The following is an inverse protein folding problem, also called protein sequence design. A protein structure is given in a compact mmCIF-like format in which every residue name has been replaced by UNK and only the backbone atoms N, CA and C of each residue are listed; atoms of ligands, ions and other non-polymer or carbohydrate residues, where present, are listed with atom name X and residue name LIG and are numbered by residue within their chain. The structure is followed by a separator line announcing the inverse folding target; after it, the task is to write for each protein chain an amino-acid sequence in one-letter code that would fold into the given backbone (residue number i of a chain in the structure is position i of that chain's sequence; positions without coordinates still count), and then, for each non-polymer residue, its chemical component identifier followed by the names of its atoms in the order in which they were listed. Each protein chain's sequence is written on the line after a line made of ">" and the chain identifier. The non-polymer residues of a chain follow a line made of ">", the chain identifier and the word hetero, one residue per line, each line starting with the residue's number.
data_IF_432811895301
#
_entry.id   IF_432811895301
#
_cell.length_a   1.000
_cell.length_b   1.000
_cell.length_c   1.000
_cell.angle_alpha   90.00
_cell.angle_beta   90.00
_cell.angle_gamma   90.00
#
_symmetry.space_group_name_H-M   'P 1'
#
loop_
_entity.id
_entity.type
_entity.pdbx_description
1 polymer ?
#
# COMPACT_ATOMS: atom_id res chain seq x y z
N UNK A 1 -26.86 21.19 -27.18
CA UNK A 1 -25.17 22.09 -25.29
C UNK A 1 -25.51 21.20 -24.81
N UNK A 2 -24.92 20.52 -24.25
CA UNK A 2 -24.87 19.55 -22.73
C UNK A 2 -23.32 20.18 -22.15
N UNK A 3 -23.06 20.43 -21.18
CA UNK A 3 -21.82 20.80 -20.52
C UNK A 3 -21.45 19.81 -20.02
N UNK A 4 -20.39 19.43 -20.27
CA UNK A 4 -19.51 18.40 -19.38
C UNK A 4 -18.95 19.06 -18.08
N UNK A 5 -19.38 19.10 -16.77
CA UNK A 5 -18.40 19.34 -16.06
C UNK A 5 -16.74 18.47 -15.97
N UNK A 6 -16.02 18.57 -16.23
CA UNK A 6 -14.53 17.54 -15.74
C UNK A 6 -15.26 17.12 -13.62
N UNK A 7 -15.32 15.42 -14.04
CA UNK A 7 -15.17 15.18 -12.94
C UNK A 7 -13.95 14.76 -12.47
N UNK A 8 -13.10 15.62 -11.46
CA UNK A 8 -12.15 15.58 -10.87
C UNK A 8 -11.94 14.17 -10.65
N UNK A 9 -11.06 13.21 -11.06
CA UNK A 9 -11.04 12.24 -10.48
C UNK A 9 -9.37 11.84 -9.75
N UNK A 10 -9.96 12.37 -8.63
CA UNK A 10 -8.98 12.38 -7.44
C UNK A 10 -7.89 10.93 -7.78
N UNK A 11 -6.33 10.62 -7.89
CA UNK A 11 -6.00 9.50 -7.97
C UNK A 11 -5.80 8.91 -6.46
N UNK A 12 -5.83 7.69 -6.15
CA UNK A 12 -5.98 7.27 -5.11
C UNK A 12 -4.55 6.48 -4.64
N UNK A 13 -3.40 6.40 -5.79
CA UNK A 13 -2.29 6.05 -5.47
C UNK A 13 -0.94 6.37 -5.27
N UNK A 14 -1.09 7.90 -5.85
CA UNK A 14 -0.03 8.92 -5.89
C UNK A 14 -1.05 10.23 -4.92
N UNK A 15 -0.57 9.69 -3.53
CA UNK A 15 -0.83 11.28 -2.81
C UNK A 15 -0.09 12.55 -3.63
N UNK A 16 -0.96 13.16 -4.69
CA UNK A 16 0.41 14.04 -5.24
C UNK A 16 0.12 15.42 -4.40
N UNK A 17 0.99 16.13 -3.66
CA UNK A 17 1.44 17.32 -2.87
C UNK A 17 0.32 17.89 -2.65
N UNK A 18 -0.54 18.35 -1.55
CA UNK A 18 -1.26 19.67 -1.44
C UNK A 18 -0.43 20.71 -1.04
N UNK A 19 -0.89 21.91 -1.87
CA UNK A 19 -0.09 23.03 -1.87
C UNK A 19 -0.76 23.56 -0.22
N UNK A 20 0.26 24.23 0.60
CA UNK A 20 -0.21 24.86 1.66
C UNK A 20 -0.91 25.65 1.66
N UNK A 21 -1.89 25.86 1.90
CA UNK A 21 -2.55 27.41 2.24
C UNK A 21 -2.41 27.74 4.07
N UNK A 22 -2.15 29.15 4.07
CA UNK A 22 -1.88 29.70 5.30
C UNK A 22 -3.11 29.66 6.43
N UNK A 23 -3.08 28.54 7.65
CA UNK A 23 -3.98 29.06 8.63
C UNK A 23 -4.62 30.10 9.00
N UNK A 24 -5.89 30.58 9.06
CA UNK A 24 -6.41 31.23 10.20
C UNK A 24 -6.38 31.48 11.55
N UNK A 25 -5.67 32.31 12.29
CA UNK A 25 -5.37 32.40 14.07
C UNK A 25 -6.76 31.97 14.55
N UNK A 26 -7.02 31.72 15.85
CA UNK A 26 -7.77 30.77 16.45
C UNK A 26 -7.88 31.55 17.48
N UNK A 27 -9.19 32.44 18.39
CA UNK A 27 -9.48 33.37 19.37
C UNK A 27 -9.70 32.21 20.61
N UNK A 28 -8.62 32.47 21.62
CA UNK A 28 -9.43 31.75 22.77
C UNK A 28 -10.29 32.35 23.87
N UNK A 29 -11.25 31.30 24.08
CA UNK A 29 -12.12 31.80 25.52
C UNK A 29 -12.58 30.43 26.21
N UNK A 30 -13.10 30.59 27.56
CA UNK A 30 -12.10 29.87 28.73
C UNK A 30 -13.13 28.68 29.22
N UNK A 31 -12.35 28.04 30.21
CA UNK A 31 -13.00 27.41 31.09
C UNK A 31 -14.54 26.83 31.75
N UNK A 32 -15.03 26.04 31.67
CA UNK A 32 -16.15 25.51 32.67
C UNK A 32 -16.30 24.20 32.96
N UNK A 33 -16.32 23.85 34.10
CA UNK A 33 -16.34 23.07 35.45
C UNK A 33 -16.18 21.73 35.81
N UNK A 34 -16.05 20.73 35.88
CA UNK A 34 -16.15 19.86 36.46
C UNK A 34 -17.08 19.14 36.94
N UNK A 35 -17.79 17.52 36.72
CA UNK A 35 -18.02 16.81 37.71
C UNK A 35 -18.46 15.38 37.32
N UNK A 36 -18.56 14.48 38.41
CA UNK A 36 -17.57 13.02 38.66
C UNK A 36 -18.17 11.89 38.38
N UNK A 37 -17.10 10.92 38.57
CA UNK A 37 -17.50 9.40 39.31
C UNK A 37 -18.05 8.63 38.02
N UNK A 38 -16.74 7.67 38.04
CA UNK A 38 -17.14 6.55 38.85
C UNK A 38 -18.14 5.31 37.89
N UNK A 39 -17.54 4.81 37.05
CA UNK A 39 -18.08 3.48 37.14
C UNK A 39 -16.90 1.94 37.03
N UNK A 40 -16.40 1.79 37.60
CA UNK A 40 -15.29 0.95 38.11
C UNK A 40 -15.68 -0.69 37.47
N UNK A 41 -14.87 -1.22 36.22
CA UNK A 41 -15.41 -2.12 35.42
C UNK A 41 -14.93 -3.22 36.25
N UNK A 42 -15.41 -4.59 36.88
CA UNK A 42 -14.82 -5.49 37.21
C UNK A 42 -13.67 -5.76 36.60
N UNK A 43 -12.17 -6.90 37.15
CA UNK A 43 -10.98 -6.60 36.49
C UNK A 43 -11.37 -8.34 35.85
N UNK A 44 -11.14 -8.00 34.96
CA UNK A 44 -11.02 -8.79 33.47
C UNK A 44 -10.16 -10.21 34.25
N UNK A 45 -10.80 -11.40 34.56
CA UNK A 45 -10.03 -12.60 35.34
C UNK A 45 -8.77 -12.66 33.98
N UNK A 46 -7.21 -12.68 34.14
CA UNK A 46 -5.91 -12.98 33.77
C UNK A 46 -6.59 -14.10 32.93
N UNK A 47 -6.88 -14.55 31.77
CA UNK A 47 -6.63 -15.75 30.70
C UNK A 47 -5.26 -16.44 30.89
N UNK A 48 -5.13 -17.38 31.55
CA UNK A 48 -3.76 -17.82 32.12
C UNK A 48 -3.48 -18.14 30.43
N UNK A 49 -1.91 -17.88 30.50
CA UNK A 49 -0.86 -17.64 29.41
C UNK A 49 -1.04 -19.19 29.01
N UNK A 50 -1.46 -19.89 28.70
CA UNK A 50 -1.44 -21.46 28.57
C UNK A 50 -1.62 -21.80 26.72
N UNK A 51 -0.51 -21.83 26.43
CA UNK A 51 0.18 -22.37 24.58
C UNK A 51 -0.24 -21.68 23.78
N UNK A 52 -0.20 -20.59 23.75
CA UNK A 52 0.17 -19.55 22.33
C UNK A 52 1.74 -20.28 21.84
N UNK A 53 1.89 -21.06 20.53
CA UNK A 53 3.15 -21.98 20.42
C UNK A 53 3.97 -20.11 20.19
N UNK A 54 5.38 -20.34 20.70
CA UNK A 54 5.69 -19.75 20.94
C UNK A 54 6.53 -18.19 19.40
N UNK A 55 5.95 -17.27 18.94
CA UNK A 55 6.30 -16.97 17.44
C UNK A 55 7.82 -16.84 17.52
N UNK A 56 7.94 -16.61 16.29
CA UNK A 56 9.90 -16.74 16.20
C UNK A 56 10.27 -15.55 16.36
N UNK A 57 11.11 -14.84 16.72
CA UNK A 57 11.81 -13.38 16.92
C UNK A 57 11.14 -12.43 15.71
N UNK A 58 10.89 -10.93 15.93
CA UNK A 58 10.77 -10.90 14.70
C UNK A 58 11.97 -10.40 13.61
N UNK A 59 12.96 -9.78 14.36
CA UNK A 59 14.14 -10.32 13.64
C UNK A 59 14.17 -11.37 12.81
N UNK A 60 13.84 -12.41 13.08
CA UNK A 60 14.03 -13.71 12.26
C UNK A 60 13.26 -13.85 10.98
N UNK A 61 11.99 -13.88 11.54
CA UNK A 61 10.69 -13.47 10.62
C UNK A 61 11.09 -12.16 9.42
N UNK A 62 11.51 -11.14 10.18
CA UNK A 62 11.78 -10.34 8.86
C UNK A 62 13.00 -10.58 8.15
N UNK A 63 14.04 -11.20 8.50
CA UNK A 63 15.26 -11.65 7.84
C UNK A 63 14.64 -12.55 6.70
N UNK A 64 14.06 -13.70 7.00
CA UNK A 64 13.45 -14.92 6.41
C UNK A 64 12.38 -14.24 4.83
N UNK A 65 11.32 -13.13 5.58
CA UNK A 65 10.61 -12.08 4.66
C UNK A 65 11.70 -11.22 3.44
N UNK A 66 12.66 -10.70 3.98
CA UNK A 66 13.67 -10.22 3.08
C UNK A 66 14.52 -11.28 2.56
N UNK A 67 14.88 -12.19 2.54
CA UNK A 67 15.86 -13.32 1.91
C UNK A 67 14.61 -13.86 0.48
N UNK A 68 13.24 -14.65 1.03
CA UNK A 68 12.40 -14.89 -0.06
C UNK A 68 12.41 -13.70 -0.93
N UNK A 69 11.70 -12.21 -1.03
CA UNK A 69 11.67 -11.47 -1.64
C UNK A 69 12.65 -11.42 -2.53
N UNK A 70 14.19 -11.47 -1.93
CA UNK A 70 15.04 -11.46 -2.39
C UNK A 70 15.45 -12.42 -4.01
N UNK A 71 14.68 -13.82 -3.81
CA UNK A 71 14.94 -15.07 -4.60
C UNK A 71 14.43 -14.90 -5.66
N UNK A 72 12.88 -13.78 -5.30
CA UNK A 72 12.12 -13.54 -6.26
C UNK A 72 12.43 -13.12 -7.71
N UNK A 73 12.76 -13.54 -8.34
CA UNK A 73 12.84 -12.80 -9.65
C UNK A 73 11.79 -12.20 -10.67
N UNK A 74 10.68 -12.94 -10.76
CA UNK A 74 9.19 -12.19 -10.88
C UNK A 74 8.51 -13.10 -9.31
N UNK A 75 6.77 -12.26 -10.13
CA UNK A 75 5.72 -12.69 -9.23
C UNK A 75 4.33 -12.08 -10.25
N UNK A 76 3.60 -13.44 -9.86
CA UNK A 76 2.00 -12.97 -10.51
C UNK A 76 1.45 -13.51 -9.17
N UNK A 77 0.13 -11.98 -9.49
CA UNK A 77 -1.10 -12.63 -8.31
C UNK A 77 -2.28 -11.45 -8.65
N UNK A 78 -2.94 -12.20 -7.61
CA UNK A 78 -4.37 -10.99 -7.82
C UNK A 78 -4.54 -10.43 -6.90
N UNK A 79 -5.14 -9.25 -6.77
CA UNK A 79 -5.03 -8.10 -5.62
C UNK A 79 -6.28 -7.64 -5.88
N UNK A 80 -7.19 -7.63 -4.35
CA UNK A 80 -8.16 -6.87 -4.14
C UNK A 80 -7.33 -5.44 -2.92
N UNK A 81 -7.87 -4.87 -3.53
CA UNK A 81 -7.81 -3.04 -2.88
C UNK A 81 -8.93 -2.65 -2.31
N UNK A 82 -8.40 -2.08 -0.79
CA UNK A 82 -9.92 -1.47 -0.36
C UNK A 82 -9.22 -0.19 0.44
N UNK A 83 -9.63 1.14 -0.22
CA UNK A 83 -9.43 2.56 0.54
C UNK A 83 -10.79 3.05 1.35
N UNK A 84 -10.08 3.07 2.37
CA UNK A 84 -11.03 3.95 3.37
C UNK A 84 -10.73 4.67 3.77
N UNK A 85 -11.23 5.85 4.64
CA UNK A 85 -11.42 7.26 5.33
C UNK A 85 -12.29 8.47 5.15
N UNK A 86 -12.24 9.26 5.89
CA UNK A 86 -13.21 10.35 6.00
C UNK A 86 -14.12 10.12 5.02
N UNK A 87 -13.91 9.99 3.69
CA UNK A 87 -14.80 10.07 2.34
C UNK A 87 -15.30 8.86 2.03
N UNK A 88 -15.04 7.83 3.15
CA UNK A 88 -16.43 6.46 2.53
C UNK A 88 -14.99 5.67 2.81
N UNK A 89 -15.54 4.66 1.50
CA UNK A 89 -14.92 3.48 1.45
C UNK A 89 -14.84 3.04 -0.28
N UNK A 90 -13.62 2.94 -0.84
CA UNK A 90 -13.87 2.62 -2.46
C UNK A 90 -13.15 1.39 -2.04
N UNK A 91 -13.67 0.11 -3.17
CA UNK A 91 -12.76 -1.29 -3.53
C UNK A 91 -12.69 -1.13 -5.21
N UNK A 92 -10.80 -1.97 -5.15
CA UNK A 92 -11.05 -2.47 -6.48
C UNK A 92 -10.05 -3.50 -6.78
N UNK A 93 -10.16 -4.22 -7.81
CA UNK A 93 -9.70 -5.68 -8.24
C UNK A 93 -8.83 -5.68 -9.42
N UNK A 94 -8.29 -6.71 -9.74
CA UNK A 94 -7.54 -6.82 -10.85
C UNK A 94 -6.40 -7.67 -10.53
N UNK A 95 -5.24 -7.49 -11.49
CA UNK A 95 -3.88 -8.77 -11.46
C UNK A 95 -3.01 -7.75 -11.13
N UNK A 96 -1.54 -8.47 -10.52
CA UNK A 96 0.06 -7.46 -11.01
C UNK A 96 0.72 -8.93 -11.40
N UNK A 97 1.79 -7.86 -11.81
CA UNK A 97 2.63 -8.91 -12.09
C UNK A 97 4.37 -7.90 -12.29
N UNK A 98 4.84 -9.09 -11.18
CA UNK A 98 6.25 -8.25 -10.93
C UNK A 98 7.55 -8.45 -11.85
N UNK A 99 8.40 -8.13 -12.11
CA UNK A 99 9.57 -9.32 -12.52
C UNK A 99 11.12 -7.36 -12.08
N UNK A 100 11.89 -8.51 -11.62
CA UNK A 100 13.02 -7.56 -11.31
C UNK A 100 13.81 -7.82 -12.35
N UNK A 101 14.43 -6.24 -12.87
CA UNK A 101 14.70 -4.54 -11.80
C UNK A 101 13.88 -4.06 -12.28
N UNK A 102 12.70 -3.54 -11.30
CA UNK A 102 12.17 -2.17 -11.65
C UNK A 102 10.90 -2.42 -12.55
N UNK A 103 10.15 -3.74 -13.41
CA UNK A 103 9.33 -3.91 -14.04
C UNK A 103 7.93 -4.34 -13.30
N UNK A 104 6.97 -3.50 -13.49
CA UNK A 104 5.56 -3.98 -12.62
C UNK A 104 4.43 -3.81 -14.05
N UNK A 105 3.73 -4.06 -13.62
CA UNK A 105 1.91 -4.06 -14.09
C UNK A 105 1.09 -4.76 -13.24
N UNK A 106 0.44 -3.27 -12.81
CA UNK A 106 -1.01 -3.38 -12.20
C UNK A 106 -2.17 -3.16 -13.39
N UNK A 107 -2.98 -4.33 -13.43
CA UNK A 107 -4.35 -4.15 -14.28
C UNK A 107 -5.29 -4.52 -13.49
N UNK A 108 -6.05 -3.09 -13.51
CA UNK A 108 -7.29 -2.36 -12.67
C UNK A 108 -8.34 -3.05 -13.54
N UNK A 109 -9.41 -3.88 -12.87
CA UNK A 109 -10.56 -4.23 -13.38
C UNK A 109 -11.81 -3.98 -13.21
N UNK A 110 -11.68 -4.06 -11.77
CA UNK A 110 -12.75 -3.14 -11.08
C UNK A 110 -12.72 -2.19 -9.79
N UNK A 111 -13.71 -1.08 -9.80
CA UNK A 111 -14.59 -0.96 -10.60
C UNK A 111 -14.25 -0.28 -12.06
N UNK A 112 -13.38 0.34 -12.44
CA UNK A 112 -12.65 0.75 -13.66
C UNK A 112 -11.17 0.27 -13.90
N UNK A 113 -11.42 0.54 -15.29
CA UNK A 113 -10.03 -0.12 -16.41
C UNK A 113 -9.15 0.95 -15.46
N UNK A 114 -8.05 0.52 -15.55
CA UNK A 114 -6.45 1.53 -14.80
C UNK A 114 -5.25 0.56 -15.21
N UNK A 115 -4.62 1.07 -15.87
CA UNK A 115 -3.46 0.59 -15.92
C UNK A 115 -1.99 1.45 -15.29
N UNK A 116 -1.44 0.42 -14.45
CA UNK A 116 -0.23 1.32 -13.98
C UNK A 116 1.16 0.14 -14.33
N UNK A 117 1.83 0.59 -15.36
CA UNK A 117 3.16 0.13 -15.86
C UNK A 117 4.50 1.04 -16.01
N UNK A 118 5.34 -0.14 -15.10
CA UNK A 118 7.06 0.35 -14.89
C UNK A 118 7.66 -0.88 -16.08
N UNK A 119 8.67 0.25 -16.87
CA UNK A 119 9.47 -0.92 -17.62
C UNK A 119 10.60 -0.98 -16.91
N UNK A 120 10.89 -0.87 -16.10
CA UNK A 120 12.35 -0.60 -14.88
C UNK A 120 12.70 1.18 -14.96
N UNK A 121 12.28 2.11 -16.27
CA UNK A 121 12.85 3.11 -16.26
C UNK A 121 11.63 4.39 -16.34
N UNK A 122 10.41 3.91 -16.70
CA UNK A 122 9.17 4.69 -16.79
C UNK A 122 8.21 4.52 -16.23
N UNK A 123 7.53 4.94 -15.92
CA UNK A 123 6.36 4.52 -15.08
C UNK A 123 5.24 5.22 -16.30
N UNK A 124 3.95 4.56 -17.06
CA UNK A 124 3.03 4.66 -16.76
C UNK A 124 1.52 4.79 -16.29
N UNK A 125 0.82 5.28 -16.25
CA UNK A 125 -0.66 5.27 -15.23
C UNK A 125 -1.59 5.79 -16.42
N UNK A 126 -2.41 4.56 -17.07
CA UNK A 126 -3.07 4.84 -18.28
C UNK A 126 -4.78 4.43 -17.88
N UNK A 127 -5.64 5.73 -18.08
CA UNK A 127 -7.05 5.82 -17.39
C UNK A 127 -7.76 5.57 -19.00
N UNK A 128 -8.31 4.13 -19.04
CA UNK A 128 -8.73 4.06 -20.60
C UNK A 128 -9.97 4.90 -20.72
N UNK A 129 -11.09 5.06 -19.85
CA UNK A 129 -11.67 6.05 -19.62
C UNK A 129 -12.26 7.39 -19.97
N UNK A 130 -10.76 7.79 -19.47
CA UNK A 130 -10.38 9.60 -19.54
C UNK A 130 -9.68 9.74 -20.68
N UNK A 131 -9.21 8.67 -21.38
CA UNK A 131 -8.73 8.76 -22.75
C UNK A 131 -6.95 9.22 -22.20
N UNK A 132 -6.46 9.46 -20.76
CA UNK A 132 -5.34 9.90 -20.45
C UNK A 132 -4.58 8.35 -20.03
N UNK A 133 -3.16 9.37 -20.47
CA UNK A 133 -1.71 8.50 -20.16
C UNK A 133 -0.66 9.19 -19.02
N UNK A 134 -0.36 9.49 -17.91
CA UNK A 134 0.60 9.50 -17.53
C UNK A 134 1.60 9.21 -17.68
N UNK A 135 2.58 9.47 -17.84
CA UNK A 135 4.14 9.48 -18.69
C UNK A 135 5.40 10.20 -17.29
N UNK A 136 6.05 9.35 -16.46
CA UNK A 136 7.13 10.00 -15.79
C UNK A 136 8.33 9.05 -15.89
N UNK A 137 9.30 9.45 -15.22
CA UNK A 137 10.75 8.51 -14.99
C UNK A 137 10.26 7.70 -13.86
N UNK A 138 10.55 6.68 -13.88
CA UNK A 138 10.51 5.62 -12.05
C UNK A 138 11.03 5.89 -11.13
N UNK A 139 12.45 6.97 -11.40
CA UNK A 139 12.97 7.23 -10.48
C UNK A 139 12.68 8.14 -9.95
N UNK A 140 11.69 9.01 -10.22
CA UNK A 140 11.52 10.43 -9.80
C UNK A 140 9.62 9.86 -8.89
N UNK A 141 9.20 8.86 -9.36
CA UNK A 141 7.54 8.09 -9.01
C UNK A 141 8.21 7.96 -7.18
N UNK A 142 7.08 8.91 -6.78
CA UNK A 142 6.52 8.04 -5.28
C UNK A 142 6.03 6.96 -5.29
N UNK A 143 6.73 5.69 -5.43
CA UNK A 143 5.84 4.68 -5.49
C UNK A 143 5.78 4.39 -4.05
N UNK A 144 4.54 3.49 -3.18
CA UNK A 144 4.28 3.19 -2.29
C UNK A 144 5.26 2.44 -1.14
N UNK A 145 5.81 2.74 -0.49
CA UNK A 145 6.83 2.25 0.30
C UNK A 145 6.32 0.22 0.41
N UNK A 146 4.99 0.33 0.57
CA UNK A 146 4.31 -1.33 0.25
C UNK A 146 4.82 -2.04 -1.28
N UNK A 147 5.01 -1.24 -1.95
CA UNK A 147 5.46 -1.90 -3.66
C UNK A 147 6.46 -1.79 -3.87
N UNK A 148 7.39 -0.96 -2.90
CA UNK A 148 8.71 -0.44 -3.09
C UNK A 148 9.15 -1.95 -2.69
N UNK A 149 9.06 -2.35 -1.26
CA UNK A 149 9.35 -3.60 -1.28
C UNK A 149 9.23 -4.70 -1.74
N UNK A 150 7.78 -5.18 -2.52
CA UNK A 150 7.76 -6.09 -3.39
C UNK A 150 8.61 -6.12 -4.50
N UNK A 151 9.30 -4.75 -5.18
CA UNK A 151 10.06 -4.90 -6.14
C UNK A 151 11.19 -5.52 -5.73
N UNK A 152 11.33 -5.66 -4.27
CA UNK A 152 12.90 -5.84 -4.06
C UNK A 152 13.93 -4.87 -3.53
N UNK A 153 12.96 -3.59 -3.68
CA UNK A 153 14.17 -1.95 -3.28
C UNK A 153 13.64 -1.94 -1.72
N UNK A 154 14.99 -2.04 -1.28
CA UNK A 154 15.12 -1.22 0.05
C UNK A 154 15.53 -2.73 1.26
N UNK A 155 15.68 -2.49 2.43
CA UNK A 155 16.00 -3.32 3.12
C UNK A 155 14.84 -2.92 4.49
N UNK A 156 13.85 -3.67 5.28
CA UNK A 156 12.97 -3.19 5.85
C UNK A 156 13.61 -3.00 7.44
N UNK A 157 14.73 -3.59 7.90
CA UNK A 157 15.38 -3.51 8.67
C UNK A 157 16.22 -2.46 9.24
N UNK A 158 16.41 -1.87 7.52
CA UNK A 158 16.93 -0.32 7.75
C UNK A 158 16.47 0.75 7.91
N UNK A 159 15.27 0.64 7.56
CA UNK A 159 13.50 2.12 6.79
C UNK A 159 12.82 1.71 8.25
N UNK A 160 12.65 0.90 8.63
CA UNK A 160 11.40 0.39 9.30
C UNK A 160 12.26 0.33 10.49
N UNK A 161 11.64 0.29 11.76
CA UNK A 161 11.13 0.01 13.20
C UNK A 161 9.90 -1.44 12.86
N UNK A 162 10.34 -2.15 13.43
CA UNK A 162 9.26 -3.83 12.86
C UNK A 162 9.18 -4.24 14.24
N UNK A 163 8.20 -4.42 14.37
CA UNK A 163 7.34 -5.50 15.62
C UNK A 163 6.34 -6.08 15.41
N UNK A 164 5.59 -7.18 16.05
CA UNK A 164 4.37 -7.53 16.06
C UNK A 164 3.11 -6.90 16.30
N UNK A 165 1.87 -7.04 15.35
CA UNK A 165 1.14 -5.91 15.72
C UNK A 165 -0.09 -7.28 15.88
N UNK A 166 -0.72 -7.00 17.17
CA UNK A 166 -1.99 -7.67 17.86
C UNK A 166 -3.29 -7.00 18.26
N UNK A 167 -2.74 -5.67 17.64
CA UNK A 167 -4.38 -4.60 18.33
C UNK A 167 -5.83 -5.50 17.99
N UNK A 168 -5.50 -5.78 16.30
CA UNK A 168 -7.11 -6.22 15.55
C UNK A 168 -6.60 -7.33 15.34
N UNK A 169 -7.24 -8.68 14.68
CA UNK A 169 -7.39 -9.25 13.81
C UNK A 169 -7.53 -9.25 12.58
N UNK A 170 -6.20 -9.50 11.99
CA UNK A 170 -5.52 -9.61 10.74
C UNK A 170 -5.22 -10.88 10.19
N UNK A 171 -5.59 -10.97 8.72
CA UNK A 171 -5.07 -12.06 7.81
C UNK A 171 -5.75 -13.19 8.46
N UNK A 172 -5.04 -14.79 8.16
CA UNK A 172 -6.09 -15.96 8.35
C UNK A 172 -4.90 -16.11 10.56
N UNK A 173 -5.74 -17.02 10.71
CA UNK A 173 -4.99 -17.73 12.12
C UNK A 173 -3.92 -18.58 11.84
N UNK A 174 -2.82 -18.01 12.49
CA UNK A 174 -1.45 -18.47 12.32
C UNK A 174 -0.82 -17.70 11.55
N UNK A 175 -1.09 -16.44 10.37
CA UNK A 175 -0.57 -15.66 9.85
C UNK A 175 0.34 -14.81 10.90
N UNK A 176 1.63 -13.94 10.58
CA UNK A 176 2.35 -13.11 11.26
C UNK A 176 2.17 -11.81 10.74
N UNK A 177 1.30 -11.22 11.70
CA UNK A 177 1.44 -9.91 11.29
C UNK A 177 2.60 -8.67 11.97
N UNK A 178 2.76 -8.13 10.99
CA UNK A 178 3.68 -6.86 11.67
C UNK A 178 3.42 -5.93 11.43
N UNK A 179 4.00 -4.73 12.04
CA UNK A 179 3.96 -3.37 12.11
C UNK A 179 5.88 -2.99 11.60
N UNK A 180 5.47 -2.04 10.40
CA UNK A 180 6.62 -1.13 10.22
C UNK A 180 6.54 0.28 10.45
N UNK A 181 7.02 1.11 11.04
CA UNK A 181 7.38 2.09 11.83
C UNK A 181 8.30 2.81 10.94
N UNK A 182 8.41 3.99 9.87
CA UNK A 182 9.29 4.31 9.45
C UNK A 182 10.38 4.92 10.02
N UNK A 183 11.36 4.71 10.16
CA UNK A 183 12.87 5.46 11.03
C UNK A 183 12.65 6.69 11.05
N UNK A 184 12.14 7.05 9.53
CA UNK A 184 12.51 8.78 8.99
C UNK A 184 10.83 9.24 8.47
N UNK A 185 10.49 9.85 9.34
CA UNK A 185 9.06 10.07 9.48
C UNK A 185 8.93 10.43 7.36
N UNK A 186 7.62 10.00 7.17
CA UNK A 186 6.99 9.98 5.95
C UNK A 186 5.89 10.63 5.97
N UNK A 187 5.89 11.97 5.16
CA UNK A 187 4.29 12.63 4.36
C UNK A 187 3.44 12.09 3.88
N UNK A 188 3.73 10.75 3.32
CA UNK A 188 2.93 10.28 2.96
C UNK A 188 2.25 9.00 3.56
N UNK A 189 2.70 8.93 4.94
CA UNK A 189 2.17 7.55 5.36
C UNK A 189 2.75 7.47 7.31
N UNK A 190 1.95 6.76 8.07
CA UNK A 190 2.71 6.70 9.42
C UNK A 190 3.01 5.41 9.57
N UNK A 191 2.66 4.39 9.65
CA UNK A 191 2.81 3.42 9.50
C UNK A 191 2.28 1.82 8.10
N UNK A 192 3.04 1.03 7.99
CA UNK A 192 2.41 -0.11 7.54
C UNK A 192 2.07 -1.34 8.61
N UNK A 193 1.14 -2.39 7.80
CA UNK A 193 1.10 -3.56 8.39
C UNK A 193 1.75 -4.64 7.07
N UNK A 194 1.88 -5.96 7.35
CA UNK A 194 2.27 -6.66 6.31
C UNK A 194 1.89 -7.54 7.36
N UNK A 195 0.97 -8.55 6.75
CA UNK A 195 0.17 -9.97 7.12
C UNK A 195 1.22 -11.22 6.03
N UNK A 196 1.87 -11.72 6.66
CA UNK A 196 3.29 -12.97 6.55
C UNK A 196 2.46 -14.05 6.42
N UNK A 197 2.56 -14.92 5.87
CA UNK A 197 2.65 -16.59 5.48
C UNK A 197 3.55 -16.81 6.40
N UNK A 198 3.85 -17.94 7.15
CA UNK A 198 4.86 -18.23 8.13
C UNK A 198 5.73 -19.23 7.45
N UNK A 199 4.83 -20.17 6.18
CA UNK A 199 5.73 -21.52 5.69
C UNK A 199 6.82 -20.39 4.65
N UNK A 200 5.89 -19.49 3.77
CA UNK A 200 6.36 -19.23 2.56
C UNK A 200 7.54 -17.98 2.93
N UNK A 201 6.91 -17.78 3.81
CA UNK A 201 7.12 -15.86 3.74
C UNK A 201 6.77 -14.44 3.22
N UNK A 202 5.91 -14.89 2.46
CA UNK A 202 5.33 -14.15 1.04
C UNK A 202 3.77 -13.13 2.01
N UNK A 203 3.86 -11.67 1.75
CA UNK A 203 3.22 -10.95 1.80
C UNK A 203 2.07 -11.33 1.75
N UNK A 204 0.91 -11.43 2.05
CA UNK A 204 -0.32 -11.74 1.36
C UNK A 204 -1.70 -10.17 1.69
N UNK A 205 -1.00 -9.44 2.69
CA UNK A 205 -2.37 -8.52 2.82
C UNK A 205 -0.50 -7.70 3.35
N UNK A 206 -1.50 -6.40 2.75
CA UNK A 206 -0.90 -5.07 3.34
C UNK A 206 -1.51 -3.92 3.81
N UNK A 207 -1.71 -3.34 4.40
CA UNK A 207 -2.24 -1.66 5.22
C UNK A 207 -1.29 -1.09 5.26
N UNK A 208 -1.61 0.15 4.37
CA UNK A 208 -0.98 1.16 4.81
C UNK A 208 -1.53 2.77 4.92
N UNK A 209 -1.72 2.63 6.79
CA UNK A 209 -1.93 3.99 7.23
C UNK A 209 -1.64 4.99 7.15
N UNK A 210 -2.31 6.69 6.17
CA UNK A 210 -1.93 7.74 6.12
C UNK A 210 -1.87 8.52 6.91
N UNK A 211 -1.31 10.20 6.49
CA UNK A 211 -1.19 11.11 7.98
C UNK A 211 -2.74 11.22 8.75
N UNK A 212 -3.39 11.34 7.45
CA UNK A 212 -5.27 11.83 7.61
C UNK A 212 -5.92 10.81 8.39
N UNK A 213 -5.65 9.31 8.66
CA UNK A 213 -5.96 8.15 9.11
C UNK A 213 -7.24 7.49 7.71
N UNK A 214 -6.55 7.97 6.37
CA UNK A 214 -7.05 6.70 5.88
C UNK A 214 -6.35 5.22 5.76
N UNK A 215 -6.81 4.21 5.36
CA UNK A 215 -6.30 3.38 5.14
C UNK A 215 -6.51 2.73 3.37
N UNK A 216 -4.97 2.18 3.29
CA UNK A 216 -4.72 1.08 1.84
C UNK A 216 -4.61 0.12 2.23
N UNK A 217 -5.63 -0.53 2.59
CA UNK A 217 -5.65 -2.14 2.46
C UNK A 217 -6.13 -2.87 1.60
N UNK A 218 -4.51 -4.03 0.73
CA UNK A 218 -4.38 -4.93 -0.42
C UNK A 218 -3.91 -5.95 0.05
N UNK A 219 -4.84 -6.87 -0.27
CA UNK A 219 -4.97 -8.37 -0.14
C UNK A 219 -4.67 -9.17 -1.54
N UNK A 220 -3.70 -10.38 -1.51
CA UNK A 220 -2.96 -10.75 -2.32
C UNK A 220 -3.42 -12.22 -2.43
N UNK A 221 -4.15 -12.89 -3.31
CA UNK A 221 -4.38 -14.06 -3.92
C UNK A 221 -3.81 -14.94 -5.14
N UNK A 222 -3.20 -16.17 -4.84
CA UNK A 222 -2.99 -16.72 -6.28
C UNK A 222 -1.64 -15.97 -6.20
N UNK A 223 -0.68 -15.85 -5.24
CA UNK A 223 0.68 -15.49 -5.66
C UNK A 223 1.79 -16.51 -6.37
N UNK A 224 2.18 -16.48 -7.47
CA UNK A 224 3.05 -17.22 -7.99
C UNK A 224 4.23 -16.46 -7.73
N UNK A 225 5.18 -16.59 -6.96
CA UNK A 225 6.75 -16.36 -7.22
C UNK A 225 7.60 -17.26 -8.15
N UNK A 226 8.24 -16.47 -9.04
CA UNK A 226 9.12 -17.23 -10.14
C UNK A 226 8.17 -18.24 -10.97
N UNK A 227 7.25 -17.74 -11.48
CA UNK A 227 6.19 -18.96 -12.35
C UNK A 227 7.15 -19.62 -13.45
N UNK A 228 6.84 -21.03 -13.41
CA UNK A 228 7.84 -21.94 -14.24
C UNK A 228 7.52 -21.13 -15.73
N UNK A 229 6.50 -20.83 -16.04
CA UNK A 229 6.06 -20.28 -17.61
C UNK A 229 7.18 -19.02 -18.00
N UNK A 230 7.70 -18.16 -16.88
CA UNK A 230 7.74 -17.08 -16.66
C UNK A 230 6.82 -15.72 -16.76
N UNK A 231 7.58 -14.69 -16.78
CA UNK A 231 7.02 -13.29 -17.03
C UNK A 231 7.08 -12.88 -17.93
N UNK A 232 6.52 -12.73 -19.28
CA UNK A 232 7.58 -12.06 -20.53
C UNK A 232 7.22 -10.96 -19.74
N UNK A 233 8.53 -10.40 -20.97
CA UNK A 233 9.02 -8.88 -20.73
C UNK A 233 7.85 -7.92 -21.50
N UNK A 234 7.33 -8.36 -22.25
CA UNK A 234 6.38 -7.49 -23.41
C UNK A 234 5.31 -6.93 -22.88
N UNK A 235 4.89 -7.60 -21.79
CA UNK A 235 3.89 -7.41 -20.82
C UNK A 235 4.31 -5.89 -19.38
N UNK A 236 5.76 -5.55 -20.09
CA UNK A 236 6.04 -4.25 -19.12
C UNK A 236 5.95 -3.45 -19.90
N UNK A 237 6.17 -3.65 -21.55
CA UNK A 237 5.94 -2.46 -22.81
C UNK A 237 4.33 -1.80 -22.69
N UNK A 238 4.42 -0.43 -22.81
CA UNK A 238 3.19 0.25 -23.26
C UNK A 238 3.24 1.36 -24.15
N UNK A 239 2.21 1.18 -25.13
CA UNK A 239 1.98 2.17 -26.16
C UNK A 239 1.07 2.53 -26.05
N UNK A 240 0.80 4.08 -25.81
CA UNK A 240 -0.52 4.72 -25.71
C UNK A 240 -1.66 4.07 -27.09
N UNK A 241 -3.01 3.93 -26.79
CA UNK A 241 -3.45 3.73 -28.01
C UNK A 241 -3.60 5.41 -28.67
N UNK A 242 -3.85 5.53 -30.25
CA UNK A 242 -4.34 6.52 -30.82
C UNK A 242 -5.21 8.07 -29.86
N UNK A 243 -5.24 8.91 -29.98
CA UNK A 243 -6.06 9.66 -29.35
C UNK A 243 -6.00 9.84 -27.62
N UNK A 244 -4.70 9.09 -26.93
CA UNK A 244 -4.49 9.48 -25.77
C UNK A 244 -3.83 10.72 -25.39
N UNK A 245 -4.06 11.49 -24.84
CA UNK A 245 -3.91 12.29 -24.34
C UNK A 245 -2.91 12.07 -23.30
N UNK A 246 -1.28 12.14 -23.64
CA UNK A 246 0.05 11.92 -23.07
C UNK A 246 0.22 13.30 -21.87
N UNK A 247 0.13 13.28 -20.65
CA UNK A 247 0.45 13.84 -19.60
C UNK A 247 1.85 13.74 -18.92
N UNK A 248 2.66 14.67 -19.17
CA UNK A 248 4.01 14.52 -18.31
C UNK A 248 4.28 15.39 -17.11
N UNK A 249 3.72 14.83 -16.14
CA UNK A 249 3.97 15.71 -14.61
C UNK A 249 5.60 16.92 -14.73
N UNK A 250 5.30 17.92 -14.79
CA UNK A 250 6.79 18.90 -14.77
C UNK A 250 7.24 18.40 -13.22
N UNK A 251 8.46 18.07 -12.89
CA UNK A 251 9.27 18.24 -11.78
C UNK A 251 9.30 19.45 -11.07
N UNK A 252 8.48 19.96 -10.01
CA UNK A 252 8.91 20.80 -9.12
C UNK A 252 10.05 20.94 -8.38
#
# INVERSE_FOLDING_TARGET
>A
MRRFLPRLCVLPILSLVAAAAPAPTSTVAPAGKSAPATAASPPRKAATAADVPARPPVAEVVTQLQKSYESIGSLRAKFGQTLSGPMGKRQASGTVALKKPGKMRWDYEKPEKKLFIADGTTLWVYEPEDEQAYKQPLSSSQLPAQVSFLFGRGKLQEEFEISYYDDQPLGEAGDLVLRLVPKVASAQYRHLLFVVQPKTFLVKETVLFDQQGGQNHLVFSAIEPNPKAGVDDARFSFTPPPETKIITPTAR
#
